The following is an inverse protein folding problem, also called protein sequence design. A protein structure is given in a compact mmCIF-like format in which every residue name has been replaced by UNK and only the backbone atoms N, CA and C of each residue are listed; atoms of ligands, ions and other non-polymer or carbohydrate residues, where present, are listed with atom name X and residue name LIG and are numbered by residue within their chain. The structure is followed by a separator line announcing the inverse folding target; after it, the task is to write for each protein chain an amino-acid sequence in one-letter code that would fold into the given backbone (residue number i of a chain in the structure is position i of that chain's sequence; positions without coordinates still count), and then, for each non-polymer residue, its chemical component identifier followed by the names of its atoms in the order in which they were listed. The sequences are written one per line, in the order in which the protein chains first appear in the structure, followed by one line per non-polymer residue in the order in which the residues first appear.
data_IF_491570161890
#
_entry.id   IF_491570161890
#
_cell.length_a   1.000
_cell.length_b   1.000
_cell.length_c   1.000
_cell.angle_alpha   90.00
_cell.angle_beta   90.00
_cell.angle_gamma   90.00
#
_symmetry.space_group_name_H-M   'P 1'
#
loop_
_entity.id
_entity.type
_entity.pdbx_description
1 polymer ?
#
# COMPACT_ATOMS: atom_id res chain seq x y z
N UNK A 1 -2.07 -2.11 -0.94
CA UNK A 1 -1.88 -0.87 -0.55
C UNK A 1 -0.03 0.37 -0.65
N UNK A 2 -0.65 1.33 -1.06
CA UNK A 2 0.89 2.67 -0.79
C UNK A 2 -0.02 3.46 -0.19
N UNK A 3 1.54 4.09 0.38
CA UNK A 3 1.11 5.56 0.86
C UNK A 3 1.68 6.17 -0.40
N UNK A 4 1.46 6.73 -1.33
CA UNK A 4 2.22 7.98 -2.19
C UNK A 4 2.41 9.13 -1.62
N UNK A 5 3.33 10.20 -2.72
CA UNK A 5 3.64 12.02 -2.47
C UNK A 5 3.56 12.32 -4.00
N UNK A 6 3.48 13.21 -4.14
CA UNK A 6 3.84 13.69 -5.63
C UNK A 6 5.28 14.28 -6.07
N UNK A 7 5.81 14.78 -4.81
CA UNK A 7 6.79 15.18 -5.12
C UNK A 7 8.28 14.73 -3.97
N UNK A 8 7.96 13.80 -4.19
CA UNK A 8 9.11 12.19 -3.75
C UNK A 8 10.38 12.22 -4.11
N UNK A 9 11.79 11.74 -3.97
CA UNK A 9 12.54 10.83 -4.93
C UNK A 9 12.33 9.79 -4.69
N UNK A 10 10.92 9.07 -4.29
CA UNK A 10 10.34 7.82 -4.78
C UNK A 10 9.31 7.57 -5.66
N UNK A 11 9.19 8.63 -6.04
CA UNK A 11 7.78 8.72 -6.87
C UNK A 11 7.76 8.19 -8.48
N UNK A 12 9.07 7.89 -8.81
CA UNK A 12 9.50 7.33 -9.82
C UNK A 12 8.70 5.69 -9.63
N UNK A 13 8.17 4.82 -8.34
CA UNK A 13 8.25 4.05 -8.03
C UNK A 13 6.91 3.75 -8.62
N UNK A 14 5.74 4.85 -9.19
CA UNK A 14 4.95 4.65 -9.52
C UNK A 14 4.15 3.86 -10.66
N UNK A 15 5.57 4.23 -11.56
CA UNK A 15 6.05 3.38 -12.63
C UNK A 15 5.44 1.73 -12.43
N UNK A 16 6.64 1.02 -11.32
CA UNK A 16 6.93 -0.29 -11.16
C UNK A 16 5.73 -0.88 -10.85
N UNK A 17 4.63 0.04 -9.99
CA UNK A 17 3.57 -0.32 -9.22
C UNK A 17 2.16 -0.17 -10.47
N UNK A 18 2.39 0.32 -11.25
CA UNK A 18 1.65 0.41 -12.52
C UNK A 18 1.63 -0.93 -13.47
N UNK A 19 3.23 -1.32 -13.33
CA UNK A 19 3.75 -2.69 -14.44
C UNK A 19 2.99 -3.52 -13.36
N UNK A 20 3.15 -3.45 -11.84
CA UNK A 20 2.58 -4.79 -11.43
C UNK A 20 1.05 -5.31 -11.31
N UNK A 21 0.50 -3.56 -11.41
CA UNK A 21 -1.06 -3.56 -11.73
C UNK A 21 -1.60 -4.53 -13.16
N UNK A 22 -0.57 -3.86 -14.05
CA UNK A 22 -0.90 -4.65 -15.03
C UNK A 22 -0.60 -5.75 -15.31
N UNK A 23 0.52 -6.55 -14.76
CA UNK A 23 0.52 -8.04 -14.94
C UNK A 23 -0.09 -9.03 -14.26
N UNK A 24 -1.24 -8.18 -12.82
CA UNK A 24 -1.64 -8.87 -11.93
C UNK A 24 -3.11 -8.49 -11.75
N UNK A 25 -3.43 -7.72 -12.21
CA UNK A 25 -5.06 -7.09 -12.23
C UNK A 25 -5.89 -8.15 -12.59
N UNK A 26 -5.86 -8.92 -13.75
CA UNK A 26 -6.46 -9.63 -14.03
C UNK A 26 -6.81 -11.25 -12.85
N UNK A 27 -5.34 -11.02 -12.54
CA UNK A 27 -5.76 -12.46 -11.48
C UNK A 27 -6.28 -12.00 -10.47
N UNK A 28 -6.43 -11.11 -9.82
CA UNK A 28 -6.90 -10.48 -8.69
C UNK A 28 -6.15 -9.39 -7.82
N UNK A 29 -5.09 -8.79 -8.49
CA UNK A 29 -4.49 -8.25 -7.59
C UNK A 29 -4.73 -6.72 -7.95
N UNK A 30 -5.00 -5.97 -6.83
CA UNK A 30 -5.51 -4.56 -6.58
C UNK A 30 -4.64 -3.76 -6.05
N UNK A 31 -3.79 -2.54 -6.96
CA UNK A 31 -2.50 -1.55 -6.24
C UNK A 31 -3.83 -0.66 -5.78
N UNK A 32 -3.29 -0.10 -5.02
CA UNK A 32 -3.91 0.97 -3.94
C UNK A 32 -3.34 2.17 -3.76
N UNK A 33 -3.59 3.16 -4.28
CA UNK A 33 -2.50 4.40 -4.18
C UNK A 33 -3.33 5.70 -3.04
N UNK A 34 -2.46 5.76 -1.79
CA UNK A 34 -3.12 6.63 -0.91
C UNK A 34 -2.16 7.97 -0.65
N UNK A 35 -2.39 8.64 -1.21
CA UNK A 35 -1.39 9.90 -1.64
C UNK A 35 -1.56 10.80 -0.34
N UNK A 36 -0.84 10.86 0.46
CA UNK A 36 -0.65 11.53 1.98
C UNK A 36 0.52 12.34 1.77
N UNK A 37 0.31 13.63 2.90
CA UNK A 37 1.33 15.06 2.83
C UNK A 37 1.88 14.31 4.30
N UNK A 38 2.00 13.88 4.96
CA UNK A 38 2.24 13.80 6.26
C UNK A 38 3.95 13.30 6.46
N UNK A 39 4.55 13.03 5.22
CA UNK A 39 5.75 12.85 5.20
C UNK A 39 6.49 14.00 4.31
N UNK A 40 7.18 14.89 4.78
CA UNK A 40 7.74 15.91 4.64
C UNK A 40 7.37 17.44 3.74
N UNK A 41 5.76 16.89 3.90
CA UNK A 41 5.21 17.97 3.02
C UNK A 41 5.11 17.34 1.19
N UNK A 42 5.47 16.29 1.22
CA UNK A 42 5.68 16.06 -0.25
C UNK A 42 4.05 15.51 -1.07
N UNK A 43 3.42 15.87 -0.98
CA UNK A 43 1.97 15.55 -1.30
C UNK A 43 1.62 16.80 -1.67
N UNK A 44 1.88 17.63 -2.78
CA UNK A 44 1.90 19.13 -2.90
C UNK A 44 0.45 18.92 -3.95
N UNK A 45 0.34 18.08 -4.72
CA UNK A 45 -1.07 18.37 -5.28
C UNK A 45 -1.98 19.06 -4.81
N UNK A 46 -3.12 19.57 -5.03
CA UNK A 46 -4.34 20.07 -4.27
C UNK A 46 -4.67 18.70 -4.18
N UNK A 47 -5.76 18.96 -3.22
CA UNK A 47 -6.71 17.78 -2.26
C UNK A 47 -7.90 16.94 -3.09
N UNK A 48 -8.17 17.86 -4.23
CA UNK A 48 -9.58 18.03 -5.23
C UNK A 48 -8.71 16.28 -5.83
N UNK A 49 -9.56 15.86 -6.15
CA UNK A 49 -9.80 14.70 -6.61
C UNK A 49 -9.70 14.63 -7.75
N UNK A 50 -10.04 15.53 -8.75
CA UNK A 50 -9.26 15.60 -9.83
C UNK A 50 -8.41 15.75 -10.61
N UNK A 51 -7.61 17.03 -9.70
CA UNK A 51 -6.78 17.19 -9.86
C UNK A 51 -5.47 15.72 -8.94
N UNK A 52 -5.95 15.30 -8.18
CA UNK A 52 -4.75 14.50 -7.81
C UNK A 52 -4.95 13.26 -9.33
N UNK A 53 -6.15 13.01 -9.39
CA UNK A 53 -5.85 11.76 -10.52
C UNK A 53 -5.50 12.16 -12.03
N UNK A 54 -5.45 13.31 -12.36
CA UNK A 54 -4.87 13.88 -13.46
C UNK A 54 -3.28 14.05 -13.03
N UNK A 55 -2.94 13.96 -12.12
CA UNK A 55 -1.70 14.12 -12.06
C UNK A 55 -1.22 12.89 -11.79
N UNK A 56 -1.37 12.03 -11.36
CA UNK A 56 -1.17 10.59 -11.27
C UNK A 56 -1.45 9.89 -12.63
N UNK A 57 -2.40 10.30 -13.39
CA UNK A 57 -2.38 9.76 -14.70
C UNK A 57 -1.69 10.35 -16.05
N UNK A 58 -1.80 11.38 -15.93
CA UNK A 58 -0.50 12.06 -16.64
C UNK A 58 0.69 11.89 -17.04
N UNK A 59 1.40 11.93 -15.59
CA UNK A 59 3.12 11.79 -15.33
C UNK A 59 3.54 10.76 -14.95
N UNK A 60 2.49 9.40 -14.72
CA UNK A 60 2.78 8.13 -14.27
C UNK A 60 2.26 7.06 -14.98
N UNK A 61 1.06 7.73 -16.07
CA UNK A 61 0.09 6.67 -16.12
C UNK A 61 -0.58 5.84 -15.78
N UNK A 62 -1.11 5.83 -14.39
CA UNK A 62 -1.49 5.15 -13.34
C UNK A 62 -3.16 4.95 -13.84
N UNK A 63 -2.86 3.86 -13.87
CA UNK A 63 -4.40 3.29 -13.93
C UNK A 63 -5.39 2.69 -12.99
N UNK A 64 -4.24 2.23 -11.56
CA UNK A 64 -4.81 1.43 -10.51
C UNK A 64 -5.29 2.77 -9.45
N UNK A 65 -6.55 2.38 -8.81
CA UNK A 65 -7.45 3.48 -8.07
C UNK A 65 -6.76 4.05 -7.10
N UNK A 66 -6.99 5.15 -6.72
CA UNK A 66 -6.18 6.47 -6.09
C UNK A 66 -7.59 6.58 -5.17
N UNK A 67 -7.10 6.86 -3.76
CA UNK A 67 -7.74 7.41 -2.83
C UNK A 67 -7.59 8.82 -3.01
N UNK A 68 -8.53 9.53 -2.02
CA UNK A 68 -8.69 10.96 -1.59
C UNK A 68 -7.57 10.84 -1.02
N UNK A 69 -6.81 12.41 -0.79
CA UNK A 69 -5.76 13.10 -0.04
C UNK A 69 -6.09 12.29 1.50
N UNK A 70 -5.25 11.64 2.37
CA UNK A 70 -5.16 10.60 3.81
C UNK A 70 -4.14 10.92 4.49
N UNK A 71 -4.72 10.85 5.61
CA UNK A 71 -3.88 11.07 6.83
C UNK A 71 -3.06 9.80 7.48
N UNK A 72 -2.28 9.45 7.20
CA UNK A 72 -1.14 8.18 7.58
C UNK A 72 -0.56 7.99 8.91
N UNK A 73 -0.58 9.35 9.65
CA UNK A 73 0.35 9.30 10.87
C UNK A 73 -0.43 10.05 11.71
N UNK A 74 -0.35 9.80 13.20
CA UNK A 74 -0.57 10.47 13.92
C UNK A 74 -1.89 9.68 14.78
N UNK A 75 -2.53 10.18 15.38
CA UNK A 75 -3.94 10.24 16.45
C UNK A 75 -4.90 10.06 15.66
N UNK A 76 -4.96 11.20 14.29
CA UNK A 76 -5.96 11.05 13.59
C UNK A 76 -5.77 10.57 12.05
N UNK A 77 -4.75 9.23 11.83
CA UNK A 77 -4.49 8.31 10.91
C UNK A 77 -5.75 8.17 10.32
N UNK A 78 -5.80 7.42 9.05
CA UNK A 78 -7.38 6.76 8.87
C UNK A 78 -6.39 5.20 9.39
N UNK A 79 -8.49 4.69 9.79
CA UNK A 79 -8.11 3.43 10.62
C UNK A 79 -7.54 2.32 9.92
N UNK A 80 -7.15 2.40 8.61
CA UNK A 80 -6.01 1.54 8.33
C UNK A 80 -5.17 1.49 9.19
N UNK A 81 -4.23 2.24 8.77
CA UNK A 81 -3.05 2.61 9.35
C UNK A 81 -2.94 2.80 10.15
N UNK A 82 -4.25 3.17 11.67
CA UNK A 82 -3.90 2.81 13.10
C UNK A 82 -4.16 1.17 13.27
N UNK A 83 -5.03 0.32 12.54
CA UNK A 83 -5.24 -0.97 12.69
C UNK A 83 -3.70 -2.01 12.18
N UNK A 84 -3.29 -1.45 11.46
CA UNK A 84 -2.22 -2.19 10.61
C UNK A 84 -1.13 -1.99 11.48
N UNK A 85 -0.45 -1.36 12.52
CA UNK A 85 0.57 -1.13 13.15
C UNK A 85 0.12 -2.72 14.53
N UNK A 86 -0.84 -2.58 14.63
CA UNK A 86 -1.36 -4.24 15.63
C UNK A 86 -0.46 -5.31 15.17
N UNK A 87 -0.67 -5.57 13.80
CA UNK A 87 -0.21 -6.55 12.80
C UNK A 87 0.94 -6.48 12.46
N UNK A 88 2.19 -5.52 12.41
CA UNK A 88 3.66 -5.53 12.77
C UNK A 88 3.88 -6.66 13.27
N UNK A 89 4.24 -7.76 12.81
CA UNK A 89 5.37 -9.09 13.37
C UNK A 89 6.40 -9.18 12.24
N UNK A 90 7.28 -9.56 12.95
CA UNK A 90 8.37 -10.48 12.25
C UNK A 90 8.21 -11.57 10.90
N UNK A 91 7.00 -11.74 11.27
CA UNK A 91 6.64 -12.78 10.28
C UNK A 91 6.05 -11.94 8.82
N UNK A 92 5.58 -10.88 8.75
CA UNK A 92 4.81 -9.67 7.96
C UNK A 92 6.04 -9.30 7.18
N UNK A 93 7.00 -8.95 8.86
CA UNK A 93 8.51 -8.19 8.08
C UNK A 93 9.41 -8.83 8.19
N UNK A 94 9.78 -9.78 7.17
CA UNK A 94 10.92 -10.67 8.37
C UNK A 94 12.15 -10.21 7.33
N UNK A 95 12.65 -9.41 6.22
CA UNK A 95 13.69 -9.03 5.92
C UNK A 95 14.59 -7.66 6.80
N UNK A 96 13.25 -7.13 7.51
CA UNK A 96 13.51 -5.69 8.14
C UNK A 96 14.35 -5.33 9.56
N UNK A 97 13.66 -7.25 10.47
CA UNK A 97 13.91 -7.03 11.83
C UNK A 97 15.92 -7.57 11.49
N UNK A 98 16.41 -8.05 10.99
CA UNK A 98 17.94 -8.78 10.91
C UNK A 98 18.82 -7.51 10.64
N UNK A 99 19.22 -6.45 10.15
CA UNK A 99 20.14 -5.71 10.28
C UNK A 99 19.99 -4.03 10.28
N UNK A 100 18.58 -3.37 11.15
CA UNK A 100 18.88 -2.11 11.48
C UNK A 100 17.82 -2.49 12.32
N UNK A 101 18.08 -2.46 13.61
CA UNK A 101 17.33 -1.31 14.68
C UNK A 101 16.47 -2.16 15.42
N UNK A 102 16.57 -2.73 16.58
CA UNK A 102 15.43 -3.18 17.83
C UNK A 102 15.17 -1.53 17.95
N UNK A 103 14.89 -0.70 17.74
CA UNK A 103 14.30 0.81 18.09
C UNK A 103 12.89 0.91 17.78
N UNK A 104 12.44 0.45 16.95
CA UNK A 104 11.05 0.76 16.17
C UNK A 104 9.80 0.21 17.36
N UNK A 105 9.61 -1.00 18.22
CA UNK A 105 8.86 -0.76 19.60
C UNK A 105 9.32 0.27 20.25
N UNK A 106 10.58 1.04 20.46
CA UNK A 106 11.34 1.65 21.66
C UNK A 106 11.03 2.87 21.31
N UNK A 107 11.26 3.70 19.85
CA UNK A 107 10.19 4.87 19.79
C UNK A 107 8.79 4.87 19.24
N UNK A 108 8.36 3.94 18.91
CA UNK A 108 6.46 4.39 19.06
C UNK A 108 5.98 4.32 20.69
N UNK A 109 7.04 3.84 21.68
CA UNK A 109 6.94 4.05 23.01
C UNK A 109 7.25 5.12 23.51
N UNK A 110 8.18 5.61 22.87
CA UNK A 110 8.09 7.45 24.02
C UNK A 110 7.62 8.34 23.47
N UNK A 111 7.73 8.26 21.72
CA UNK A 111 6.72 9.42 20.94
C UNK A 111 5.34 9.63 21.52
N UNK A 112 4.60 8.60 21.95
CA UNK A 112 3.27 7.98 21.57
C UNK A 112 2.61 8.36 20.15
N UNK A 113 3.09 8.24 19.49
CA UNK A 113 2.59 8.22 18.04
C UNK A 113 2.60 7.31 17.30
N UNK A 114 2.08 6.20 17.15
CA UNK A 114 1.64 4.85 16.42
C UNK A 114 2.42 5.30 15.07
N UNK A 115 3.74 5.28 14.64
CA UNK A 115 4.46 5.60 13.71
C UNK A 115 3.73 4.48 12.43
N UNK A 116 2.99 4.02 12.26
CA UNK A 116 2.84 3.24 10.92
C UNK A 116 3.27 2.98 10.05
N UNK A 117 3.75 4.00 9.22
CA UNK A 117 4.87 4.55 8.39
C UNK A 117 5.79 5.03 8.68
N UNK A 118 7.09 4.71 7.91
CA UNK A 118 8.30 5.36 8.57
C UNK A 118 8.51 6.65 7.14
N UNK A 119 7.95 6.72 6.13
CA UNK A 119 8.20 7.65 4.89
C UNK A 119 6.82 7.13 3.47
N UNK A 120 7.06 8.14 2.73
CA UNK A 120 6.06 7.59 1.88
C UNK A 120 6.63 6.38 0.78
N UNK A 121 5.86 5.72 0.18
CA UNK A 121 6.28 4.53 -0.19
C UNK A 121 6.45 3.05 0.07
N UNK A 122 6.13 2.90 1.44
CA UNK A 122 5.83 1.79 1.95
C UNK A 122 4.99 0.60 1.32
N UNK A 123 5.08 -0.23 1.62
CA UNK A 123 3.49 -1.00 0.49
C UNK A 123 3.36 -2.37 1.85
N UNK A 124 1.53 -2.56 1.79
CA UNK A 124 1.27 -3.09 2.21
C UNK A 124 0.51 -4.12 1.92
N UNK A 125 0.74 -6.15 1.97
CA UNK A 125 0.58 -6.60 1.28
C UNK A 125 -1.10 -6.85 2.17
N UNK A 126 -2.15 -6.68 1.58
CA UNK A 126 -3.46 -7.07 2.44
C UNK A 126 -4.21 -8.65 1.45
N UNK A 127 -4.53 -9.11 1.66
CA UNK A 127 -5.57 -10.46 0.92
C UNK A 127 -6.91 -10.56 1.06
N UNK A 128 -7.33 -10.86 0.61
CA UNK A 128 -8.93 -10.61 0.39
C UNK A 128 -9.82 -11.17 1.64
N UNK A 129 -9.13 -11.64 2.55
CA UNK A 129 -9.81 -11.80 3.51
C UNK A 129 -9.89 -10.60 4.90
N UNK A 130 -8.73 -9.67 3.99
CA UNK A 130 -8.37 -8.27 5.05
C UNK A 130 -6.95 -8.73 5.91
N UNK A 131 -6.55 -9.60 5.97
CA UNK A 131 -5.18 -9.83 6.64
C UNK A 131 -3.84 -9.27 5.56
N UNK A 132 -2.90 -8.91 6.50
CA UNK A 132 -1.71 -8.16 6.60
C UNK A 132 -0.89 -9.22 6.44
N UNK A 133 -0.69 -9.87 5.05
CA UNK A 133 0.51 -10.73 4.71
C UNK A 133 2.06 -10.22 4.39
N UNK A 134 2.56 -8.83 3.96
CA UNK A 134 3.59 -8.46 4.10
C UNK A 134 3.78 -6.73 4.22
N UNK A 135 4.90 -5.95 4.51
CA UNK A 135 5.00 -4.96 4.84
C UNK A 135 6.65 -4.92 3.91
N UNK A 136 6.62 -4.35 2.74
CA UNK A 136 7.94 -3.51 1.98
C UNK A 136 8.05 -2.42 2.32
N UNK A 137 9.51 -1.84 2.74
CA UNK A 137 9.99 -0.65 3.08
C UNK A 137 9.71 0.57 1.72
N UNK A 138 10.13 1.98 1.98
CA UNK A 138 10.15 2.74 1.03
C UNK A 138 11.18 2.70 -0.03
N UNK A 139 12.38 1.80 0.29
CA UNK A 139 13.71 1.20 -0.63
C UNK A 139 13.45 0.31 -1.21
N UNK A 140 12.38 -0.69 -0.81
CA UNK A 140 11.94 -2.07 -1.89
C UNK A 140 11.37 -1.83 -3.21
N UNK A 141 11.91 -1.76 -4.28
CA UNK A 141 11.19 -1.46 -5.47
C UNK A 141 9.94 -2.59 -5.77
N UNK A 142 8.73 -2.33 -6.17
CA UNK A 142 7.59 -3.06 -6.23
C UNK A 142 7.78 -4.15 -7.11
N UNK A 143 8.66 -4.32 -7.94
CA UNK A 143 9.27 -5.15 -9.00
C UNK A 143 10.28 -6.47 -8.36
N UNK A 144 10.87 -5.97 -7.33
CA UNK A 144 12.06 -6.87 -6.58
C UNK A 144 11.32 -8.44 -6.20
N UNK A 145 12.08 -8.64 -6.56
CA UNK A 145 11.60 -10.53 -6.60
C UNK A 145 11.09 -10.96 -5.44
N UNK A 146 11.44 -10.41 -4.19
CA UNK A 146 10.62 -10.78 -3.26
C UNK A 146 9.04 -10.09 -2.84
N UNK A 147 8.83 -8.87 -3.81
CA UNK A 147 7.54 -8.74 -3.58
C UNK A 147 6.87 -8.87 -5.22
N UNK A 148 6.92 -9.64 -5.76
CA UNK A 148 6.84 -10.20 -7.27
C UNK A 148 6.68 -11.61 -6.72
N UNK A 149 7.32 -12.72 -5.79
CA UNK A 149 7.13 -14.03 -5.51
C UNK A 149 5.81 -13.71 -4.16
N UNK A 150 6.01 -12.88 -3.50
CA UNK A 150 5.02 -12.63 -2.24
C UNK A 150 3.31 -12.84 -2.67
N UNK A 151 3.90 -11.43 -4.09
CA UNK A 151 2.13 -11.31 -4.46
C UNK A 151 1.74 -12.81 -5.67
N UNK A 152 2.62 -13.25 -6.40
CA UNK A 152 2.21 -14.55 -6.77
C UNK A 152 2.14 -15.65 -5.91
N UNK A 153 2.66 -15.92 -4.94
CA UNK A 153 2.13 -16.91 -3.98
C UNK A 153 0.58 -16.57 -3.32
N UNK A 154 0.56 -15.40 -3.04
CA UNK A 154 -0.87 -15.05 -2.70
C UNK A 154 -2.24 -15.21 -3.46
N UNK A 155 -1.71 -15.06 -5.09
CA UNK A 155 -2.56 -15.29 -5.96
C UNK A 155 -2.71 -16.65 -6.37
N UNK A 156 -1.83 -17.64 -6.15
CA UNK A 156 -2.22 -19.01 -6.22
C UNK A 156 -2.95 -19.37 -5.21
N UNK A 157 -3.02 -19.11 -3.92
CA UNK A 157 -4.00 -19.25 -3.21
C UNK A 157 -5.25 -18.88 -2.88
N UNK A 158 -5.55 -17.76 -4.41
CA UNK A 158 -7.29 -17.11 -4.40
C UNK A 158 -7.61 -18.40 -4.78
N UNK A 159 -9.28 -18.62 -3.73
CA UNK A 159 -10.41 -19.18 -4.60
C UNK A 159 -10.44 -18.63 -5.79
N UNK A 160 -10.58 -19.44 -6.86
CA UNK A 160 -11.17 -18.68 -8.36
C UNK A 160 -12.62 -18.08 -7.69
N UNK A 161 -13.04 -17.13 -8.52
CA UNK A 161 -14.17 -16.18 -8.13
C UNK A 161 -15.32 -17.03 -8.38
N UNK A 162 -16.33 -16.89 -7.71
CA UNK A 162 -17.43 -17.87 -6.98
C UNK A 162 -18.29 -17.70 -8.92
N UNK A 163 -18.88 -18.54 -9.05
CA UNK A 163 -19.66 -17.96 -10.42
C UNK A 163 -20.78 -17.32 -10.09
N UNK A 164 -21.05 -15.76 -10.88
CA UNK A 164 -22.60 -15.44 -10.23
C UNK A 164 -23.40 -16.31 -9.87
N UNK A 165 -23.93 -15.83 -8.84
CA UNK A 165 -25.69 -16.62 -8.20
C UNK A 165 -26.59 -15.98 -9.48
N UNK A 166 -26.86 -17.30 -10.23
CA UNK A 166 -27.90 -17.06 -10.73
C UNK A 166 -29.34 -17.03 -10.05
N UNK A 167 -29.58 -15.81 -9.35
CA UNK A 167 -31.04 -15.66 -9.04
C UNK A 167 -32.17 -16.32 -10.29
N UNK A 168 -32.29 -17.40 -9.83
CA UNK A 168 -33.32 -17.92 -10.28
C UNK A 168 -34.56 -16.97 -9.83
N UNK A 169 -35.44 -16.51 -11.23
CA UNK A 169 -36.76 -15.53 -10.60
C UNK A 169 -37.82 -17.04 -10.35
N UNK A 170 -38.07 -16.97 -9.16
CA UNK A 170 -39.30 -17.65 -8.78
C UNK A 170 -40.17 -17.20 -9.32
N UNK A 171 -41.12 -18.24 -10.01
CA UNK A 171 -42.42 -17.94 -11.37
C UNK A 171 -43.40 -17.58 -10.11
#
# INVERSE_FOLDING_TARGET
VVNTASKCGLTPQLKSLQELHTRYAAKGLTVLAVPSNDFGAQEVVPEDDATLEAFYKSEYNVTFPITTKTKVLGDDAHLFYQAIVEHYTNEVSPAYVHHHRPHYLSLSSHLNIPRTSRWNFEKFIVDESGDLRAVFPRNVDPLEPEVIETIENLLKNLAPPSPPSTTTPTA
#
